data_IF_627916390017
#
_entry.id   IF_627916390017
#
_cell.length_a   1.000
_cell.length_b   1.000
_cell.length_c   1.000
_cell.angle_alpha   90.00
_cell.angle_beta   90.00
_cell.angle_gamma   90.00
#
_symmetry.space_group_name_H-M   'P 1'
#
loop_
_entity.id
_entity.type
_entity.pdbx_description
1 polymer ?
#
# COMPACT_ATOMS: atom_id res chain seq x y z
N UNK A 1 -17.00 2.24 14.14
CA UNK A 1 -16.46 2.12 15.43
C UNK A 1 -15.35 2.30 15.53
N UNK A 2 -14.94 2.65 17.20
CA UNK A 2 -13.43 4.07 17.59
C UNK A 2 -12.68 2.96 17.18
N UNK A 3 -11.44 3.23 16.54
CA UNK A 3 -10.22 2.50 16.10
C UNK A 3 -9.50 1.51 17.24
N UNK A 4 -9.66 2.01 18.14
CA UNK A 4 -9.20 1.04 19.34
C UNK A 4 -9.85 -0.47 19.58
N UNK A 5 -10.89 -0.55 19.34
CA UNK A 5 -12.08 -1.53 19.05
C UNK A 5 -11.67 -2.08 17.56
N UNK A 6 -11.50 -1.46 16.25
CA UNK A 6 -10.78 -2.65 15.58
C UNK A 6 -9.69 -3.22 15.45
N UNK A 7 -8.65 -2.61 16.49
CA UNK A 7 -7.63 -2.94 16.49
C UNK A 7 -7.73 -4.20 17.25
N UNK A 8 -8.26 -4.08 17.98
CA UNK A 8 -8.98 -5.39 19.57
C UNK A 8 -9.13 -6.49 18.58
N UNK A 9 -9.91 -5.85 17.51
CA UNK A 9 -10.54 -7.57 16.82
C UNK A 9 -9.47 -8.00 15.27
N UNK A 10 -8.63 -7.02 15.17
CA UNK A 10 -7.99 -7.30 14.23
C UNK A 10 -6.90 -8.10 14.56
N UNK A 11 -6.33 -7.93 15.55
CA UNK A 11 -5.15 -8.86 16.62
C UNK A 11 -5.23 -9.95 17.04
N UNK A 12 -7.08 -10.94 16.40
CA UNK A 12 -7.22 -11.94 16.72
C UNK A 12 -7.53 -12.43 15.67
N UNK A 13 -7.15 -11.53 14.67
CA UNK A 13 -6.84 -12.81 13.30
C UNK A 13 -5.67 -13.28 12.70
N UNK A 14 -6.09 -13.71 11.56
CA UNK A 14 -4.49 -13.70 10.60
C UNK A 14 -3.73 -12.62 10.55
N UNK A 15 -2.35 -12.75 11.08
CA UNK A 15 -1.68 -11.54 10.50
C UNK A 15 -1.37 -11.08 8.96
N UNK A 16 -1.55 -11.86 8.66
CA UNK A 16 -0.82 -12.16 7.29
C UNK A 16 -2.66 -12.48 6.39
N UNK A 17 -3.31 -11.81 6.98
CA UNK A 17 -4.75 -11.54 5.85
C UNK A 17 -4.47 -10.47 5.47
N UNK A 18 -4.82 -10.49 4.39
CA UNK A 18 -5.71 -9.17 3.67
C UNK A 18 -7.04 -8.76 4.18
N UNK A 19 -7.03 -7.24 4.53
CA UNK A 19 -7.97 -6.90 5.31
C UNK A 19 -8.65 -6.43 3.63
N UNK A 20 -10.00 -6.53 3.73
CA UNK A 20 -10.60 -5.46 2.51
C UNK A 20 -11.63 -5.15 2.91
N UNK A 21 -12.06 -3.48 1.63
CA UNK A 21 -13.56 -3.22 2.29
C UNK A 21 -14.44 -4.38 1.37
N UNK A 22 -15.68 -4.57 2.41
CA UNK A 22 -16.72 -4.97 1.68
C UNK A 22 -17.86 -4.06 1.24
N UNK A 23 -17.18 -3.90 -0.19
CA UNK A 23 -17.48 -2.68 -1.38
C UNK A 23 -18.31 -4.41 -2.48
N UNK A 24 -18.32 -3.68 -3.62
CA UNK A 24 -19.23 -4.33 -4.58
C UNK A 24 -17.98 -5.27 -5.84
N UNK A 25 -16.67 -5.12 -4.95
CA UNK A 25 -15.26 -4.92 -5.96
C UNK A 25 -14.38 -5.88 -5.23
N UNK A 26 -15.04 -6.29 -3.90
CA UNK A 26 -14.05 -6.85 -3.05
C UNK A 26 -12.85 -6.38 -2.96
N UNK A 27 -12.24 -4.79 -2.94
CA UNK A 27 -10.44 -4.24 -3.06
C UNK A 27 -10.31 -4.22 -1.24
N UNK A 28 -8.66 -4.43 -1.46
CA UNK A 28 -7.88 -4.83 -0.62
C UNK A 28 -7.90 -3.24 0.23
N UNK A 29 -8.08 -2.94 1.49
CA UNK A 29 -7.55 -1.83 1.96
C UNK A 29 -6.66 -1.59 1.61
N UNK A 30 -5.25 -0.33 1.10
CA UNK A 30 -4.33 -0.04 1.19
C UNK A 30 -3.74 1.19 2.12
N UNK A 31 -4.74 2.10 1.97
CA UNK A 31 -4.46 3.36 2.99
C UNK A 31 -5.52 3.31 4.17
N UNK A 32 -4.62 4.06 5.52
CA UNK A 32 -5.23 4.44 6.31
C UNK A 32 -4.86 6.26 6.38
N UNK A 33 -6.40 6.29 6.26
CA UNK A 33 -5.69 8.58 6.45
C UNK A 33 -6.72 8.93 7.63
N UNK A 34 -6.30 10.29 7.68
CA UNK A 34 -7.30 10.87 8.23
C UNK A 34 -7.22 12.43 7.67
N UNK A 35 -7.86 13.67 7.94
CA UNK A 35 -7.71 15.44 7.60
C UNK A 35 -6.24 15.90 8.58
N UNK A 36 -5.56 16.26 7.50
CA UNK A 36 -4.23 17.06 8.36
C UNK A 36 -5.16 18.07 8.89
N UNK A 37 -4.24 17.70 10.51
CA UNK A 37 -4.86 18.48 11.81
C UNK A 37 -6.45 17.82 12.67
N UNK A 38 -6.83 16.99 11.90
CA UNK A 38 -8.05 16.01 12.37
C UNK A 38 -8.03 14.82 12.51
N UNK A 39 -7.84 14.26 13.49
CA UNK A 39 -7.68 12.55 14.29
C UNK A 39 -8.92 12.28 14.69
N UNK A 40 -10.33 12.96 14.35
CA UNK A 40 -11.20 12.62 14.95
C UNK A 40 -11.38 11.19 14.22
N UNK A 41 -11.40 11.21 12.86
CA UNK A 41 -11.92 10.28 11.81
C UNK A 41 -10.95 9.63 11.30
N UNK A 42 -10.73 7.73 11.01
CA UNK A 42 -10.14 7.62 10.07
C UNK A 42 -10.93 7.15 9.01
N UNK A 43 -10.33 7.12 7.74
CA UNK A 43 -10.70 6.63 6.55
C UNK A 43 -9.49 5.19 5.61
N UNK A 44 -10.64 4.35 5.35
CA UNK A 44 -9.89 3.25 4.94
C UNK A 44 -10.33 3.42 3.45
N UNK A 45 -9.42 3.44 3.05
CA UNK A 45 -9.12 3.74 1.25
C UNK A 45 -8.86 2.51 0.19
N UNK A 46 -9.12 2.24 -0.71
CA UNK A 46 -9.10 1.15 -1.33
C UNK A 46 -8.25 1.45 -2.87
N UNK A 47 -7.86 0.67 -3.62
CA UNK A 47 -7.15 1.11 -5.31
C UNK A 47 -8.51 2.55 -5.56
N UNK A 48 -9.62 1.81 -5.95
CA UNK A 48 -10.55 3.10 -6.56
C UNK A 48 -10.72 4.26 -5.65
N UNK A 49 -10.30 4.68 -4.27
CA UNK A 49 -10.96 5.63 -4.06
C UNK A 49 -9.58 6.93 -3.88
N UNK A 50 -8.51 6.24 -4.58
CA UNK A 50 -6.98 6.92 -4.92
C UNK A 50 -6.62 7.43 -6.23
N UNK A 51 -5.68 8.62 -6.49
CA UNK A 51 -4.99 8.05 -7.57
C UNK A 51 -3.68 7.61 -7.66
N UNK A 52 -4.02 6.02 -7.89
CA UNK A 52 -2.47 5.40 -7.57
C UNK A 52 -1.51 6.03 -8.77
N UNK A 53 -1.52 6.71 -9.62
CA UNK A 53 -0.58 7.23 -10.30
C UNK A 53 0.45 8.69 -9.52
N UNK A 54 -0.42 9.45 -8.93
CA UNK A 54 -0.12 10.33 -8.13
C UNK A 54 0.80 9.72 -6.58
N UNK A 55 -0.17 8.70 -6.33
CA UNK A 55 0.59 8.43 -4.92
C UNK A 55 1.30 7.01 -5.07
N UNK A 56 1.45 6.73 -5.78
CA UNK A 56 2.97 5.75 -6.33
C UNK A 56 3.92 6.56 -6.46
N UNK A 57 4.08 7.81 -7.59
CA UNK A 57 4.54 8.87 -7.98
C UNK A 57 5.27 9.29 -7.01
N UNK A 58 4.56 9.86 -6.14
CA UNK A 58 4.81 10.58 -4.65
C UNK A 58 5.63 9.47 -3.68
N UNK A 59 5.25 8.71 -3.62
CA UNK A 59 6.10 7.28 -2.80
C UNK A 59 7.63 7.20 -3.10
N UNK A 60 7.80 7.41 -4.66
CA UNK A 60 8.94 7.54 -5.13
C UNK A 60 9.83 8.39 -5.30
N UNK A 61 8.99 9.89 -5.65
CA UNK A 61 10.01 11.39 -5.33
C UNK A 61 10.54 11.09 -3.73
N UNK A 62 9.72 10.92 -2.77
CA UNK A 62 9.83 11.03 -1.22
C UNK A 62 11.07 9.48 -0.94
N UNK A 63 10.96 8.50 -1.73
CA UNK A 63 12.36 7.67 -1.50
C UNK A 63 13.00 7.89 -1.94
N UNK A 64 13.13 8.34 -3.28
CA UNK A 64 14.44 9.58 -3.68
C UNK A 64 14.94 10.29 -2.77
N UNK A 65 14.78 11.34 -2.31
CA UNK A 65 14.55 12.46 -1.81
C UNK A 65 15.16 12.55 0.06
N UNK A 66 14.27 11.39 0.48
CA UNK A 66 14.88 10.69 1.66
C UNK A 66 15.55 9.57 1.44
N UNK A 67 16.44 9.14 0.24
CA UNK A 67 17.53 8.55 0.17
C UNK A 67 17.06 6.81 1.05
N UNK A 68 15.82 7.11 0.82
CA UNK A 68 15.43 5.39 1.42
C UNK A 68 15.81 4.17 0.39
N UNK A 69 16.49 3.21 0.99
CA UNK A 69 17.17 2.14 0.70
C UNK A 69 15.71 1.32 -0.42
N UNK A 70 16.16 0.17 -0.96
CA UNK A 70 15.30 0.75 -2.59
C UNK A 70 14.58 -1.16 -2.40
N UNK A 71 15.59 -1.82 -0.97
CA UNK A 71 14.94 -3.11 -0.59
C UNK A 71 13.77 -2.97 0.30
N UNK A 72 14.28 -1.98 1.54
CA UNK A 72 13.45 -1.38 2.32
C UNK A 72 12.11 -0.21 1.48
N UNK A 73 12.41 0.47 0.66
CA UNK A 73 11.19 0.51 -0.16
C UNK A 73 10.32 -0.26 -1.03
N UNK A 74 10.87 -1.67 -1.55
CA UNK A 74 9.79 -2.26 -1.87
C UNK A 74 9.31 -3.62 -0.88
N UNK A 75 9.69 -3.59 0.02
CA UNK A 75 9.59 -4.42 1.10
C UNK A 75 8.35 -4.07 1.41
N UNK A 76 7.97 -2.44 2.12
CA UNK A 76 7.19 -1.56 2.15
C UNK A 76 5.78 -1.47 1.37
N UNK A 77 6.00 -1.47 -0.02
CA UNK A 77 4.88 -1.48 -0.75
C UNK A 77 4.76 -2.76 -0.94
N UNK A 78 5.04 -4.12 -1.54
CA UNK A 78 4.24 -5.63 -1.43
C UNK A 78 4.04 -5.32 0.51
N UNK A 79 4.03 -4.96 1.67
CA UNK A 79 3.29 -5.24 2.54
C UNK A 79 1.76 -4.32 2.47
N UNK A 80 2.11 -3.38 1.94
CA UNK A 80 0.65 -2.66 1.76
C UNK A 80 -0.25 -3.22 0.39
N UNK A 81 0.63 -4.06 -0.49
CA UNK A 81 -0.99 -4.80 -1.36
C UNK A 81 -0.40 -3.88 -2.59
N UNK A 82 0.65 -2.55 -2.65
CA UNK A 82 1.14 -2.65 -4.42
C UNK A 82 2.11 -3.20 -5.04
N UNK A 83 1.66 -4.39 -5.23
CA UNK A 83 2.51 -5.08 -6.28
C UNK A 83 2.89 -5.01 -7.26
N UNK A 84 3.67 -5.60 -8.21
CA UNK A 84 4.02 -5.44 -9.47
C UNK A 84 2.60 -5.06 -10.78
N UNK A 85 2.17 -6.04 -10.31
CA UNK A 85 0.51 -5.90 -10.95
C UNK A 85 0.29 -4.20 -11.30
N UNK A 86 -0.04 -3.64 -9.54
CA UNK A 86 -0.55 -2.54 -9.53
C UNK A 86 0.06 -0.78 -10.09
N UNK A 87 2.08 -1.91 -9.65
CA UNK A 87 2.85 -0.83 -10.41
C UNK A 87 2.53 -0.89 -12.24
N UNK A 88 2.33 -2.27 -12.74
CA UNK A 88 2.39 -2.15 -14.21
C UNK A 88 0.94 -1.08 -14.52
N UNK A 89 0.16 -1.27 -14.04
CA UNK A 89 -1.29 -0.73 -14.26
C UNK A 89 -0.63 0.67 -14.26
N UNK A 90 0.14 1.44 -13.52
CA UNK A 90 -0.27 2.54 -12.72
C UNK A 90 0.95 3.45 -13.24
N UNK A 91 2.26 2.84 -13.06
CA UNK A 91 3.54 3.01 -13.80
C UNK A 91 3.98 3.07 -15.39
N UNK A 92 3.58 1.58 -15.33
CA UNK A 92 3.91 1.22 -16.75
C UNK A 92 4.90 0.06 -16.70
N UNK A 93 5.00 -0.63 -17.38
CA UNK A 93 5.90 -1.78 -17.90
C UNK A 93 7.20 -1.66 -17.40
N UNK A 94 8.16 -0.47 -17.89
CA UNK A 94 9.84 -0.36 -17.01
C UNK A 94 9.43 -0.24 -15.58
N UNK A 95 8.96 0.63 -15.01
CA UNK A 95 8.85 0.40 -13.74
C UNK A 95 8.23 -0.73 -12.62
N UNK A 96 7.83 -1.38 -13.15
CA UNK A 96 7.17 -2.70 -13.11
C UNK A 96 8.20 -3.84 -13.34
N UNK A 97 8.90 -3.96 -14.47
CA UNK A 97 9.86 -5.16 -14.73
C UNK A 97 10.95 -4.83 -13.86
N UNK A 98 11.29 -3.37 -13.95
CA UNK A 98 12.64 -3.12 -12.73
C UNK A 98 12.16 -3.60 -11.11
N UNK A 99 11.12 -3.36 -10.41
CA UNK A 99 10.68 -3.83 -9.52
C UNK A 99 10.34 -5.17 -9.26
N UNK A 100 10.02 -6.11 -10.30
CA UNK A 100 9.89 -7.67 -10.11
C UNK A 100 11.27 -8.42 -10.38
N UNK A 101 11.85 -7.60 -11.38
CA UNK A 101 13.37 -8.36 -10.99
C UNK A 101 14.06 -7.80 -9.89
N UNK A 102 14.18 -6.62 -8.99
CA UNK A 102 14.68 -6.34 -8.10
C UNK A 102 14.02 -7.06 -6.80
N UNK A 103 12.76 -7.65 -6.64
CA UNK A 103 12.38 -7.95 -5.46
C UNK A 103 13.01 -9.83 -5.53
N UNK A 104 12.82 -10.18 -6.51
CA UNK A 104 12.93 -12.05 -7.09
C UNK A 104 14.74 -12.02 -6.76
N UNK A 105 15.29 -10.93 -7.01
CA UNK A 105 16.61 -11.26 -7.09
C UNK A 105 16.95 -11.11 -5.39
N UNK A 106 16.25 -10.50 -4.56
CA UNK A 106 16.54 -10.47 -3.40
C UNK A 106 15.42 -10.98 -2.41
N UNK A 107 14.95 -11.69 -3.25
CA UNK A 107 13.91 -12.88 -2.15
C UNK A 107 12.66 -12.22 -1.69
N UNK A 108 11.98 -11.21 -1.98
CA UNK A 108 11.00 -10.38 -1.83
C UNK A 108 9.52 -11.48 -2.49
N UNK A 109 9.83 -11.84 -3.49
CA UNK A 109 8.87 -12.39 -4.24
C UNK A 109 9.56 -13.87 -4.62
#
# INVERSE_FOLDING_TARGET
MKVKKLIDLLIKQNPEAVVKMHSKDDEPVLFVVNIVGDDSVVWLESESDNDMTEEISARLETAIDENIDEFDFYEELLELGIDVNMMRKYLGDEAANHMEKFCYEHGLI
#
